data_IF_137057459747
#
_entry.id   IF_137057459747
#
_cell.length_a   1.000
_cell.length_b   1.000
_cell.length_c   1.000
_cell.angle_alpha   90.00
_cell.angle_beta   90.00
_cell.angle_gamma   90.00
#
_symmetry.space_group_name_H-M   'P 1'
#
loop_
_entity.id
_entity.type
_entity.pdbx_description
1 polymer ?
#
# COMPACT_ATOMS: atom_id res chain seq x y z
N UNK A 1 10.61 55.91 -56.67
CA UNK A 1 9.38 55.82 -56.13
C UNK A 1 8.61 54.60 -56.09
N UNK A 2 9.10 54.08 -54.63
CA UNK A 2 8.52 53.36 -53.31
C UNK A 2 7.24 53.14 -53.41
N UNK A 3 7.14 51.85 -52.66
CA UNK A 3 6.19 51.01 -52.25
C UNK A 3 5.77 49.53 -53.12
N UNK A 4 6.25 48.56 -53.33
CA UNK A 4 6.29 47.39 -53.10
C UNK A 4 7.11 46.52 -52.03
N UNK A 5 7.70 46.90 -50.99
CA UNK A 5 9.24 45.86 -50.37
C UNK A 5 8.43 45.97 -48.88
N UNK A 6 6.65 45.74 -48.69
CA UNK A 6 6.87 45.61 -47.52
C UNK A 6 5.60 44.38 -47.11
N UNK A 7 5.81 43.47 -47.75
CA UNK A 7 4.27 42.09 -47.52
C UNK A 7 4.76 40.94 -48.14
N UNK A 8 6.33 40.19 -47.39
CA UNK A 8 6.70 39.17 -48.14
C UNK A 8 7.63 38.38 -47.47
N UNK A 9 7.46 38.59 -45.81
CA UNK A 9 7.92 38.09 -44.67
C UNK A 9 7.58 37.66 -43.31
N UNK A 10 6.29 38.05 -43.36
CA UNK A 10 5.43 37.71 -42.41
C UNK A 10 5.26 36.27 -42.11
N UNK A 11 6.20 35.64 -41.81
CA UNK A 11 5.77 34.36 -42.06
C UNK A 11 7.12 32.74 -41.60
N UNK A 12 8.15 33.92 -41.04
CA UNK A 12 9.14 32.87 -40.16
C UNK A 12 8.08 32.80 -38.82
N UNK A 13 7.08 31.72 -38.58
CA UNK A 13 6.29 30.81 -37.62
C UNK A 13 7.52 31.00 -36.47
N UNK A 14 7.04 31.51 -35.39
CA UNK A 14 7.72 31.35 -34.11
C UNK A 14 7.64 30.08 -33.49
N UNK A 15 8.46 29.33 -34.04
CA UNK A 15 8.71 28.06 -33.54
C UNK A 15 9.45 27.75 -32.60
N UNK A 16 8.66 28.47 -31.33
CA UNK A 16 8.98 27.90 -29.93
C UNK A 16 9.78 26.33 -30.47
N UNK A 17 10.91 26.29 -29.48
CA UNK A 17 11.69 25.08 -29.56
C UNK A 17 10.45 23.96 -28.93
N UNK A 18 10.95 23.29 -29.78
CA UNK A 18 9.63 21.91 -29.15
C UNK A 18 10.24 21.38 -28.32
N UNK A 19 10.26 21.01 -27.05
CA UNK A 19 10.05 20.52 -25.88
C UNK A 19 10.28 18.73 -26.58
N UNK A 20 10.68 18.28 -25.66
CA UNK A 20 10.57 16.27 -25.96
C UNK A 20 9.74 15.46 -25.63
N UNK A 21 8.71 15.94 -25.33
CA UNK A 21 7.38 15.73 -25.62
C UNK A 21 7.14 15.52 -27.15
N UNK A 22 6.68 16.79 -27.41
CA UNK A 22 5.98 17.47 -28.62
C UNK A 22 7.44 16.83 -29.66
N UNK A 23 8.23 16.78 -29.88
CA UNK A 23 9.53 15.62 -30.43
C UNK A 23 9.19 14.83 -31.21
N UNK A 24 9.05 13.76 -29.62
CA UNK A 24 8.48 12.54 -29.58
C UNK A 24 7.01 12.03 -30.47
N UNK A 25 6.12 13.41 -29.79
CA UNK A 25 4.89 13.07 -30.55
C UNK A 25 4.17 13.75 -31.73
N UNK A 26 5.18 14.02 -32.44
CA UNK A 26 5.50 14.68 -33.98
C UNK A 26 6.12 13.28 -34.72
N UNK A 27 7.09 13.02 -34.02
CA UNK A 27 8.03 11.81 -34.58
C UNK A 27 6.81 10.15 -34.83
N UNK A 28 6.46 10.09 -33.88
CA UNK A 28 5.75 9.11 -33.48
C UNK A 28 4.18 9.21 -34.17
N UNK A 29 3.88 10.38 -34.72
CA UNK A 29 2.70 10.84 -35.63
C UNK A 29 2.54 10.37 -36.92
N UNK A 30 4.38 11.19 -37.84
CA UNK A 30 5.01 10.94 -38.77
C UNK A 30 5.09 9.59 -39.51
N UNK A 31 5.74 8.43 -38.40
CA UNK A 31 5.59 7.18 -38.99
C UNK A 31 4.96 6.30 -38.77
N UNK A 32 3.06 7.07 -38.10
CA UNK A 32 2.53 6.60 -39.62
C UNK A 32 1.33 5.23 -39.39
N UNK A 33 2.10 4.56 -38.10
CA UNK A 33 1.83 3.40 -37.68
C UNK A 33 0.69 3.16 -36.86
N UNK A 34 -0.57 2.83 -37.50
CA UNK A 34 -2.07 2.79 -36.77
C UNK A 34 -2.04 1.93 -35.43
N UNK A 35 -2.15 2.57 -34.68
CA UNK A 35 -2.07 1.96 -32.74
C UNK A 35 -1.10 1.97 -32.44
N UNK A 36 0.26 2.59 -33.27
CA UNK A 36 1.02 3.13 -32.35
C UNK A 36 1.15 4.21 -30.93
N UNK A 37 1.72 3.72 -29.68
CA UNK A 37 2.02 4.62 -28.86
C UNK A 37 2.34 6.30 -29.17
N UNK A 38 1.36 7.08 -28.87
CA UNK A 38 1.88 8.52 -29.14
C UNK A 38 1.74 9.09 -27.69
N UNK A 39 2.84 9.49 -27.25
CA UNK A 39 3.18 10.92 -25.96
C UNK A 39 2.26 11.91 -26.04
N UNK A 40 1.56 11.43 -24.98
CA UNK A 40 0.68 12.60 -24.12
C UNK A 40 1.39 14.03 -23.74
N UNK A 41 1.59 15.46 -24.29
CA UNK A 41 2.03 16.28 -24.06
C UNK A 41 0.64 17.40 -23.28
N UNK A 42 1.70 18.60 -22.16
CA UNK A 42 1.21 19.39 -21.49
C UNK A 42 1.14 20.85 -22.42
N UNK A 43 -0.17 21.78 -21.92
CA UNK A 43 0.50 23.06 -22.66
C UNK A 43 1.61 23.57 -22.81
N UNK A 44 2.80 23.54 -22.16
CA UNK A 44 3.84 23.76 -21.95
C UNK A 44 5.06 23.21 -22.35
N UNK A 45 4.46 21.97 -23.25
CA UNK A 45 5.64 21.05 -23.57
C UNK A 45 5.63 19.63 -22.55
N UNK A 46 5.91 20.16 -21.26
CA UNK A 46 5.82 18.43 -20.75
C UNK A 46 5.21 17.56 -20.76
N UNK A 47 5.71 16.33 -20.29
CA UNK A 47 4.73 14.79 -20.14
C UNK A 47 3.76 15.18 -19.45
N UNK A 48 2.48 14.70 -20.16
CA UNK A 48 1.29 14.66 -18.75
C UNK A 48 2.25 13.73 -18.10
N UNK A 49 1.75 13.69 -16.72
CA UNK A 49 2.82 12.37 -15.57
C UNK A 49 1.58 10.87 -16.12
N UNK A 50 0.52 11.11 -16.40
CA UNK A 50 -0.57 9.72 -17.24
C UNK A 50 -0.02 10.05 -18.49
N UNK A 51 0.35 8.54 -19.11
CA UNK A 51 0.32 8.23 -20.59
C UNK A 51 -0.36 7.14 -21.02
N UNK A 52 -1.30 6.95 -22.12
CA UNK A 52 -1.72 6.21 -22.46
C UNK A 52 -2.33 5.68 -23.44
N UNK A 53 -1.76 4.22 -23.78
CA UNK A 53 -1.65 3.36 -24.98
C UNK A 53 -3.02 3.11 -25.17
N UNK A 54 -3.68 4.13 -26.06
CA UNK A 54 -5.17 4.16 -26.59
C UNK A 54 -5.38 2.31 -27.54
N UNK A 55 -4.43 1.79 -28.58
CA UNK A 55 -4.90 0.51 -28.92
C UNK A 55 -4.63 -0.87 -27.84
N UNK A 56 -4.22 -0.36 -26.94
CA UNK A 56 -3.93 -1.68 -26.16
C UNK A 56 -4.52 -1.73 -24.33
N UNK A 57 -5.04 -0.25 -24.22
CA UNK A 57 -5.46 0.31 -23.26
C UNK A 57 -5.27 0.43 -21.67
N UNK A 58 -3.80 -0.09 -22.12
CA UNK A 58 -2.53 0.28 -21.08
C UNK A 58 -2.68 1.74 -20.33
N UNK A 59 -2.26 2.05 -19.51
CA UNK A 59 -1.70 3.35 -19.09
C UNK A 59 -0.84 3.34 -18.14
N UNK A 60 0.35 4.50 -17.64
CA UNK A 60 1.39 4.38 -16.36
C UNK A 60 1.70 5.66 -16.20
N UNK A 61 2.39 6.04 -15.47
CA UNK A 61 3.28 7.21 -15.04
C UNK A 61 3.99 7.26 -15.58
N UNK A 62 4.52 8.70 -15.59
CA UNK A 62 6.27 9.16 -16.10
C UNK A 62 6.47 10.13 -15.86
N UNK A 63 8.17 9.93 -15.69
CA UNK A 63 9.07 11.38 -14.47
C UNK A 63 8.39 12.45 -16.12
N UNK A 64 9.55 13.35 -15.33
CA UNK A 64 10.13 14.59 -15.86
C UNK A 64 10.49 14.31 -17.31
N UNK A 65 10.98 13.21 -17.34
CA UNK A 65 11.50 13.14 -19.47
C UNK A 65 11.10 12.30 -19.73
N UNK A 66 9.36 12.15 -19.40
CA UNK A 66 8.60 10.82 -20.46
C UNK A 66 8.98 9.33 -19.47
N UNK A 67 10.09 8.90 -18.84
CA UNK A 67 10.96 7.46 -18.78
C UNK A 67 9.37 7.02 -17.84
N UNK A 68 8.91 5.81 -18.36
CA UNK A 68 7.86 5.28 -17.35
C UNK A 68 8.21 4.76 -15.90
N UNK A 69 7.23 4.89 -14.57
CA UNK A 69 7.79 4.73 -13.73
C UNK A 69 7.10 3.38 -13.44
N UNK A 70 8.06 2.40 -13.17
CA UNK A 70 8.05 0.73 -13.05
C UNK A 70 6.42 0.61 -11.48
N UNK A 71 5.89 -0.12 -12.29
CA UNK A 71 4.81 -0.66 -11.64
C UNK A 71 3.12 0.31 -11.59
N UNK A 72 3.44 1.31 -12.39
CA UNK A 72 2.57 2.26 -12.81
C UNK A 72 1.70 1.61 -14.02
N UNK A 73 2.12 0.88 -15.15
CA UNK A 73 1.40 0.27 -15.88
C UNK A 73 0.08 -0.61 -15.23
N UNK A 74 -1.36 -0.13 -16.08
CA UNK A 74 -2.37 -0.83 -15.45
C UNK A 74 -3.08 -0.71 -16.68
N UNK A 75 -4.46 -1.36 -16.68
CA UNK A 75 -5.74 -0.73 -17.45
C UNK A 75 -6.45 -0.10 -17.06
N UNK A 76 -6.80 1.10 -18.05
CA UNK A 76 -7.36 2.30 -17.06
C UNK A 76 -6.88 3.13 -16.61
N UNK A 77 -6.84 4.00 -15.93
CA UNK A 77 -6.44 5.30 -15.10
C UNK A 77 -5.53 4.79 -14.16
N UNK A 78 -4.20 5.43 -14.14
CA UNK A 78 -3.24 5.10 -12.88
C UNK A 78 -2.97 6.41 -11.63
N UNK A 79 -3.03 5.78 -10.89
CA UNK A 79 -2.34 7.30 -9.55
C UNK A 79 -1.26 7.79 -9.75
N UNK A 80 -1.10 8.98 -10.80
CA UNK A 80 -0.01 9.58 -10.62
C UNK A 80 0.43 10.57 -9.09
N UNK A 81 -0.69 10.68 -8.56
CA UNK A 81 -0.46 11.84 -7.38
C UNK A 81 0.28 11.06 -6.61
N UNK A 82 0.44 10.00 -6.49
CA UNK A 82 1.40 9.40 -5.07
C UNK A 82 2.98 9.61 -6.10
N UNK A 83 4.00 10.48 -6.03
CA UNK A 83 5.43 10.59 -7.20
C UNK A 83 5.85 9.98 -6.24
N UNK A 84 6.73 8.58 -7.20
CA UNK A 84 8.02 8.11 -7.07
C UNK A 84 8.89 7.68 -6.38
N UNK A 85 7.98 7.51 -4.87
CA UNK A 85 8.79 6.75 -3.99
C UNK A 85 7.86 5.73 -3.51
N UNK A 86 8.37 4.70 -4.22
CA UNK A 86 8.22 2.81 -4.03
C UNK A 86 8.13 3.18 -3.03
N UNK A 87 6.92 2.62 -2.21
CA UNK A 87 7.03 1.67 -0.56
C UNK A 87 8.32 1.03 -0.53
N UNK A 88 8.03 0.73 0.98
CA UNK A 88 9.76 -0.41 0.86
C UNK A 88 8.96 -1.92 0.48
N UNK A 89 7.75 -2.43 0.68
CA UNK A 89 7.23 -3.40 0.42
C UNK A 89 7.13 -3.22 -0.90
N UNK A 90 6.84 -2.16 -1.81
CA UNK A 90 6.81 -1.79 -3.31
C UNK A 90 8.43 -2.18 -3.90
N UNK A 91 9.44 -1.69 -3.20
CA UNK A 91 10.77 -1.69 -3.92
C UNK A 91 11.28 -2.79 -3.73
N UNK A 92 10.88 -3.89 -2.75
CA UNK A 92 11.33 -5.16 -2.55
C UNK A 92 10.85 -6.62 -3.37
N UNK A 93 8.99 -5.92 -4.16
CA UNK A 93 8.56 -6.27 -5.31
C UNK A 93 9.12 -6.70 -6.62
N UNK A 94 10.16 -6.04 -6.65
CA UNK A 94 11.02 -6.05 -7.81
C UNK A 94 12.27 -7.30 -7.59
N UNK A 95 12.63 -7.55 -6.36
CA UNK A 95 13.57 -8.25 -6.10
C UNK A 95 13.32 -9.63 -6.25
N UNK A 96 14.00 -10.22 -7.60
CA UNK A 96 14.27 -11.65 -7.82
C UNK A 96 15.37 -12.33 -7.30
N UNK A 97 15.38 -13.06 -6.27
CA UNK A 97 16.20 -13.91 -5.53
C UNK A 97 15.99 -15.62 -5.62
N UNK A 98 17.39 -15.95 -5.92
CA UNK A 98 17.64 -17.71 -5.75
C UNK A 98 17.69 -18.10 -4.67
N UNK A 99 17.23 -17.59 -3.10
CA UNK A 99 17.69 -17.80 -1.84
C UNK A 99 16.93 -18.95 -1.47
N UNK A 100 17.47 -20.11 -0.88
CA UNK A 100 17.61 -21.21 -0.28
C UNK A 100 16.24 -20.52 0.84
N UNK A 101 14.86 -20.65 1.30
CA UNK A 101 14.56 -20.62 2.43
C UNK A 101 13.23 -18.95 1.98
N UNK A 102 14.14 -18.65 1.16
CA UNK A 102 12.99 -17.66 0.42
C UNK A 102 11.99 -17.61 -0.27
N UNK A 103 10.42 -16.98 0.39
CA UNK A 103 9.36 -17.13 -0.04
C UNK A 103 8.70 -16.39 -1.68
N UNK A 104 9.84 -15.80 -2.03
CA UNK A 104 9.40 -14.44 -3.24
C UNK A 104 9.00 -13.36 -2.90
N UNK A 105 8.71 -12.29 -4.07
CA UNK A 105 8.27 -11.19 -3.57
C UNK A 105 7.45 -10.92 -2.38
N UNK A 106 7.33 -10.23 -1.88
CA UNK A 106 6.25 -9.62 -0.74
C UNK A 106 4.95 -9.11 -1.32
N UNK A 107 3.72 -9.18 -0.88
CA UNK A 107 2.77 -9.21 -1.34
C UNK A 107 2.06 -7.06 -0.82
N UNK A 108 1.94 -6.32 -1.52
CA UNK A 108 1.29 -5.36 -0.90
C UNK A 108 0.11 -4.84 -1.66
N UNK A 109 -0.41 -4.40 -0.56
CA UNK A 109 -1.54 -3.07 -1.04
C UNK A 109 -1.41 -1.97 -1.51
N UNK A 110 -2.41 -1.31 -2.35
CA UNK A 110 -2.42 -0.32 -3.42
C UNK A 110 -1.71 0.69 -2.57
N UNK A 111 -2.20 0.81 -1.32
CA UNK A 111 -1.38 2.29 -0.50
C UNK A 111 0.25 1.97 -0.59
N UNK A 112 0.52 0.88 -0.63
CA UNK A 112 2.38 0.16 -0.45
C UNK A 112 2.45 -0.30 0.75
N UNK A 113 1.44 -0.41 1.53
CA UNK A 113 2.03 -0.88 3.10
C UNK A 113 1.77 -2.58 2.82
N UNK A 114 2.30 -3.54 3.49
CA UNK A 114 2.28 -5.07 3.20
C UNK A 114 0.93 -5.47 3.38
N UNK A 115 0.84 -6.69 2.14
CA UNK A 115 -0.53 -7.36 2.55
C UNK A 115 -0.25 -8.15 4.34
N UNK A 116 -1.14 -8.27 5.00
CA UNK A 116 -1.39 -8.55 6.37
C UNK A 116 -1.02 -10.40 5.56
N UNK A 117 -1.52 -11.26 5.05
CA UNK A 117 -1.04 -12.54 4.66
C UNK A 117 -0.08 -12.72 3.88
N UNK A 118 1.10 -13.18 3.91
CA UNK A 118 1.85 -13.55 2.64
C UNK A 118 1.93 -15.04 2.64
N UNK A 119 2.16 -15.38 1.44
CA UNK A 119 2.16 -16.67 0.65
C UNK A 119 3.40 -17.24 0.11
N UNK A 120 4.29 -18.12 0.53
CA UNK A 120 5.40 -19.07 -0.20
C UNK A 120 4.26 -19.42 -1.56
N UNK A 121 5.18 -19.29 -2.35
CA UNK A 121 4.50 -19.60 -3.90
C UNK A 121 5.11 -21.40 -4.10
N UNK A 122 6.18 -21.17 -3.40
CA UNK A 122 6.91 -22.85 -3.88
C UNK A 122 6.21 -23.96 -3.01
N UNK A 123 6.19 -23.03 -1.01
CA UNK A 123 5.29 -24.16 -0.46
C UNK A 123 4.01 -23.89 -0.29
N UNK A 124 3.30 -23.05 -0.66
CA UNK A 124 1.83 -23.24 -0.40
C UNK A 124 1.48 -22.83 0.79
N UNK A 125 2.46 -22.12 2.10
CA UNK A 125 2.33 -22.19 3.39
C UNK A 125 2.48 -20.63 3.06
N UNK A 126 1.48 -20.07 3.85
CA UNK A 126 0.96 -18.12 4.42
C UNK A 126 1.06 -18.27 5.83
N UNK A 127 1.60 -16.59 5.90
CA UNK A 127 1.77 -16.47 7.61
C UNK A 127 1.67 -14.66 7.43
N UNK A 128 1.26 -14.31 9.10
CA UNK A 128 0.92 -13.25 8.70
C UNK A 128 2.27 -12.30 9.08
N UNK A 129 1.91 -11.42 8.38
CA UNK A 129 2.89 -9.71 9.11
C UNK A 129 2.99 -8.79 9.83
N UNK A 130 3.66 -8.12 10.46
CA UNK A 130 3.20 -6.87 10.91
C UNK A 130 3.22 -5.52 9.79
N UNK A 131 3.23 -4.23 10.06
CA UNK A 131 3.50 -3.42 9.29
C UNK A 131 4.38 -3.30 9.15
N UNK A 132 5.33 -3.66 9.21
CA UNK A 132 6.95 -3.64 8.71
C UNK A 132 7.29 -4.92 7.57
N UNK A 133 6.15 -5.49 7.37
CA UNK A 133 6.47 -7.12 7.16
C UNK A 133 7.54 -7.77 7.38
N UNK A 134 7.31 -8.14 8.55
CA UNK A 134 8.20 -9.47 9.20
C UNK A 134 7.00 -9.92 9.73
N UNK A 135 7.55 -11.12 9.16
CA UNK A 135 6.70 -12.69 9.89
C UNK A 135 6.48 -12.61 11.08
N UNK A 136 5.13 -12.69 11.88
CA UNK A 136 5.03 -12.69 13.01
C UNK A 136 4.61 -14.41 13.31
N UNK A 137 5.54 -14.82 14.36
CA UNK A 137 5.40 -16.44 14.51
C UNK A 137 4.50 -17.25 15.37
N UNK A 138 4.25 -18.30 14.80
CA UNK A 138 3.20 -19.35 15.00
C UNK A 138 2.41 -19.19 13.78
N UNK A 139 2.06 -18.23 12.98
CA UNK A 139 1.20 -18.01 12.20
C UNK A 139 1.07 -18.48 10.93
N UNK A 140 2.13 -19.49 10.83
CA UNK A 140 2.81 -20.36 9.78
C UNK A 140 1.57 -21.29 9.22
N UNK A 141 1.12 -21.44 8.47
CA UNK A 141 -0.15 -22.85 8.02
C UNK A 141 0.06 -22.82 6.57
N UNK A 142 -0.50 -24.04 5.96
CA UNK A 142 -0.86 -24.13 4.50
C UNK A 142 -2.34 -23.81 4.61
N UNK A 143 -2.79 -22.68 3.31
CA UNK A 143 -3.64 -20.91 2.87
C UNK A 143 -3.82 -20.54 3.98
N UNK A 144 -4.47 -19.92 3.90
CA UNK A 144 -4.81 -18.31 4.27
C UNK A 144 -5.06 -18.19 6.01
N UNK A 145 -4.26 -17.36 6.66
CA UNK A 145 -4.50 -17.54 8.17
C UNK A 145 -4.88 -16.33 8.50
N UNK A 146 -5.81 -16.70 9.44
CA UNK A 146 -6.43 -15.23 10.34
C UNK A 146 -5.45 -14.33 10.80
N UNK A 147 -5.29 -13.11 9.98
CA UNK A 147 -4.26 -12.32 10.65
C UNK A 147 -4.95 -10.89 11.75
N UNK A 148 -6.47 -11.23 11.34
CA UNK A 148 -7.07 -9.97 12.52
C UNK A 148 -6.97 -10.51 14.02
N UNK A 149 -7.04 -11.86 14.18
CA UNK A 149 -6.71 -12.11 15.90
C UNK A 149 -5.26 -11.62 15.87
N UNK A 150 -4.88 -11.85 15.26
CA UNK A 150 -2.95 -11.47 15.36
C UNK A 150 -2.53 -10.17 15.94
N UNK A 151 -3.05 -9.00 15.10
CA UNK A 151 -3.40 -7.54 15.93
C UNK A 151 -3.94 -7.96 17.44
N UNK A 152 -3.21 -8.23 18.31
CA UNK A 152 -4.11 -8.93 19.49
C UNK A 152 -5.23 -8.79 20.12
N UNK A 153 -6.22 -9.15 19.75
CA UNK A 153 -7.33 -8.95 19.71
C UNK A 153 -7.75 -8.38 21.42
N UNK A 154 -6.81 -8.53 22.53
CA UNK A 154 -6.66 -8.39 23.53
C UNK A 154 -6.13 -6.79 23.42
N UNK A 155 -5.12 -6.63 22.59
CA UNK A 155 -4.28 -4.83 22.47
C UNK A 155 -5.68 -3.99 21.71
N UNK A 156 -6.44 -4.28 20.65
CA UNK A 156 -7.08 -3.30 20.12
C UNK A 156 -7.94 -3.38 20.83
N UNK A 157 -8.67 -4.16 21.99
CA UNK A 157 -9.90 -3.90 22.82
C UNK A 157 -9.70 -2.99 24.19
N UNK A 158 -7.89 -3.39 24.48
CA UNK A 158 -7.16 -2.24 25.52
C UNK A 158 -7.13 -0.69 24.69
N UNK A 159 -6.70 -0.83 23.71
CA UNK A 159 -6.75 0.44 22.98
C UNK A 159 -7.72 1.22 22.96
N UNK A 160 -8.69 0.50 22.51
CA UNK A 160 -10.51 0.95 21.97
C UNK A 160 -10.63 1.26 23.43
N UNK A 161 -10.93 0.63 24.52
CA UNK A 161 -10.80 0.89 26.15
C UNK A 161 -10.47 2.40 26.89
N UNK A 162 -8.81 2.20 26.13
CA UNK A 162 -8.36 3.81 26.91
C UNK A 162 -8.67 5.05 25.51
N UNK A 163 -9.29 4.90 24.22
CA UNK A 163 -9.55 5.74 23.63
C UNK A 163 -11.04 6.48 24.03
N UNK A 164 -11.57 5.71 24.76
CA UNK A 164 -13.29 6.34 25.15
C UNK A 164 -12.86 7.27 26.39
N UNK A 165 -11.49 7.90 26.86
CA UNK A 165 -11.25 8.83 27.65
C UNK A 165 -11.67 8.17 29.24
N UNK A 166 -11.41 9.30 29.94
CA UNK A 166 -10.73 9.19 31.47
C UNK A 166 -11.89 8.97 32.31
N UNK A 167 -12.94 8.12 32.02
CA UNK A 167 -14.54 7.63 32.54
C UNK A 167 -13.88 6.98 33.71
N UNK A 168 -14.52 7.38 34.89
CA UNK A 168 -14.05 6.29 36.16
C UNK A 168 -15.31 5.22 36.05
N UNK A 169 -14.50 4.13 35.76
CA UNK A 169 -15.39 2.65 35.86
C UNK A 169 -15.42 2.21 34.73
N UNK A 170 -14.12 1.94 33.51
CA UNK A 170 -13.87 1.32 32.52
C UNK A 170 -13.30 0.20 32.42
N UNK A 171 -13.32 -0.86 32.22
CA UNK A 171 -12.60 -2.13 32.38
C UNK A 171 -11.72 -1.85 30.61
N UNK A 172 -10.26 -2.24 31.52
CA UNK A 172 -9.14 -2.28 30.74
C UNK A 172 -8.68 -3.85 30.46
N UNK A 173 -8.59 -4.50 29.27
CA UNK A 173 -8.20 -5.79 29.93
C UNK A 173 -6.65 -5.43 29.78
N UNK A 174 -5.99 -6.54 30.57
CA UNK A 174 -4.76 -7.27 30.61
C UNK A 174 -4.16 -7.94 29.62
N UNK A 175 -2.94 -8.13 28.84
CA UNK A 175 -2.40 -8.77 27.56
C UNK A 175 -1.18 -9.30 27.83
N UNK A 176 -0.83 -10.36 27.97
CA UNK A 176 0.56 -10.69 27.33
C UNK A 176 1.16 -10.48 26.51
N UNK A 177 2.82 -10.87 26.50
CA UNK A 177 3.31 -10.07 25.80
C UNK A 177 3.41 -10.73 24.89
N UNK A 178 2.78 -11.79 23.90
CA UNK A 178 2.14 -12.59 22.83
C UNK A 178 1.18 -11.88 22.68
N UNK A 179 0.27 -10.90 23.32
CA UNK A 179 -0.69 -10.39 22.54
C UNK A 179 -2.12 -11.20 23.39
N UNK A 180 -1.91 -12.38 23.68
CA UNK A 180 -2.94 -12.81 24.58
C UNK A 180 -3.65 -12.32 25.22
N UNK A 181 -4.72 -12.59 26.24
CA UNK A 181 -5.51 -12.04 27.23
C UNK A 181 -4.89 -12.69 28.48
N UNK A 182 -4.45 -11.94 29.69
CA UNK A 182 -4.05 -12.72 30.78
C UNK A 182 -4.89 -13.65 31.09
N UNK A 183 -4.85 -15.03 31.73
CA UNK A 183 -5.64 -15.84 32.03
C UNK A 183 -6.67 -15.30 33.06
N UNK A 184 -6.23 -15.07 33.83
CA UNK A 184 -7.04 -14.03 34.89
C UNK A 184 -7.27 -12.28 34.54
N UNK A 185 -8.17 -11.58 34.69
CA UNK A 185 -8.53 -10.46 34.16
C UNK A 185 -9.13 -9.47 35.24
N UNK A 186 -8.69 -8.55 35.72
CA UNK A 186 -8.66 -7.60 36.88
C UNK A 186 -9.39 -6.23 36.48
N UNK A 187 -10.29 -5.73 36.91
CA UNK A 187 -11.01 -4.56 36.67
C UNK A 187 -10.76 -3.07 37.89
N UNK A 188 -10.08 -2.71 38.03
CA UNK A 188 -9.47 -1.90 38.94
C UNK A 188 -9.90 -0.95 39.52
N UNK A 189 -10.88 -0.61 39.15
CA UNK A 189 -12.12 0.39 39.88
C UNK A 189 -13.31 -0.25 40.28
N UNK A 190 -13.57 -1.66 40.00
CA UNK A 190 -14.69 -2.45 41.16
C UNK A 190 -13.26 -3.74 41.89
N UNK A 191 -13.06 -3.84 41.66
CA UNK A 191 -12.29 -4.92 42.08
C UNK A 191 -12.47 -6.09 41.89
N UNK A 192 -13.47 -6.40 41.39
CA UNK A 192 -13.62 -7.41 40.61
C UNK A 192 -12.75 -8.57 39.52
N UNK A 193 -12.27 -9.45 39.59
CA UNK A 193 -11.55 -10.48 38.97
C UNK A 193 -12.00 -11.43 38.43
N UNK A 194 -11.84 -12.11 37.02
CA UNK A 194 -12.53 -13.02 36.85
C UNK A 194 -11.32 -14.26 35.39
N UNK A 195 -11.62 -15.51 35.16
CA UNK A 195 -10.84 -16.08 34.23
C UNK A 195 -11.28 -16.03 32.98
N UNK A 196 -10.71 -15.90 32.07
CA UNK A 196 -11.12 -15.73 30.87
C UNK A 196 -10.55 -17.11 29.80
N UNK A 197 -10.97 -17.27 28.89
CA UNK A 197 -10.18 -18.01 27.80
C UNK A 197 -9.67 -17.53 27.06
N UNK A 198 -9.01 -18.37 25.85
CA UNK A 198 -7.98 -18.15 24.48
C UNK A 198 -8.62 -16.65 24.16
N UNK A 199 -9.99 -16.65 23.94
CA UNK A 199 -10.95 -15.34 23.28
C UNK A 199 -10.95 -14.54 23.96
N UNK A 200 -10.32 -14.25 25.62
CA UNK A 200 -10.87 -13.14 26.12
C UNK A 200 -12.43 -13.10 26.93
N UNK A 201 -13.30 -14.44 26.03
CA UNK A 201 -14.49 -14.65 27.34
C UNK A 201 -14.14 -14.90 28.59
N UNK A 202 -15.00 -14.42 29.61
CA UNK A 202 -15.35 -14.39 30.91
C UNK A 202 -15.94 -16.42 30.99
N UNK A 203 -15.36 -16.85 32.03
CA UNK A 203 -15.54 -18.03 32.39
C UNK A 203 -16.68 -18.01 33.67
N UNK A 204 -17.80 -18.56 33.84
CA UNK A 204 -18.89 -18.93 34.59
C UNK A 204 -18.21 -19.42 35.93
N UNK A 205 -18.45 -18.80 37.25
CA UNK A 205 -18.28 -19.23 38.40
C UNK A 205 -16.99 -18.71 38.64
N UNK A 206 -16.33 -17.89 37.96
CA UNK A 206 -14.59 -17.62 38.29
C UNK A 206 -14.79 -16.22 38.87
N UNK A 207 -15.58 -15.90 39.18
CA UNK A 207 -15.73 -14.13 39.29
C UNK A 207 -15.43 -14.11 41.38
N UNK A 208 -14.20 -13.38 41.11
CA UNK A 208 -13.51 -12.84 43.00
C UNK A 208 -13.36 -11.60 43.35
N UNK A 209 -13.96 -10.99 44.20
CA UNK A 209 -13.78 -9.32 44.49
C UNK A 209 -12.55 -9.18 45.27
N UNK A 210 -11.70 -8.31 45.61
CA UNK A 210 -10.52 -8.04 46.22
C UNK A 210 -9.89 -9.06 46.54
N UNK A 211 -9.69 -10.32 45.48
CA UNK A 211 -9.04 -11.24 45.69
C UNK A 211 -8.74 -11.96 43.80
N UNK A 212 -7.46 -12.55 43.69
CA UNK A 212 -6.92 -13.14 42.18
C UNK A 212 -7.75 -14.63 42.04
N UNK A 213 -8.20 -14.56 41.13
CA UNK A 213 -8.68 -16.15 40.63
C UNK A 213 -7.80 -17.46 40.09
N UNK A 214 -7.39 -18.44 40.46
CA UNK A 214 -6.93 -19.05 40.37
C UNK A 214 -7.47 -19.62 38.49
N UNK A 215 -6.61 -19.25 37.92
CA UNK A 215 -6.33 -19.43 36.32
C UNK A 215 -5.28 -19.84 36.29
#
# INVERSE_FOLDING_TARGET
MSFVFLFLFLSLCCKTAATTCEEQRDQASQEGLVGAFVPECNADGSFKPEQCWGSTGYCWCVNEHGAEVPRTKVRGKPDCSKKGVLSFCQSLQAIIVNVPGWCGPPRCKPDGSFEEVQCCANTGKCYCVDKEGKKIEGTEKSGQPDCESVTSKCEKTRLEALAKGPLLGQFIPHCKEDGSFESAQCWASTGYCWCVDEKGEKRDGTTVRFEQPNC
#
